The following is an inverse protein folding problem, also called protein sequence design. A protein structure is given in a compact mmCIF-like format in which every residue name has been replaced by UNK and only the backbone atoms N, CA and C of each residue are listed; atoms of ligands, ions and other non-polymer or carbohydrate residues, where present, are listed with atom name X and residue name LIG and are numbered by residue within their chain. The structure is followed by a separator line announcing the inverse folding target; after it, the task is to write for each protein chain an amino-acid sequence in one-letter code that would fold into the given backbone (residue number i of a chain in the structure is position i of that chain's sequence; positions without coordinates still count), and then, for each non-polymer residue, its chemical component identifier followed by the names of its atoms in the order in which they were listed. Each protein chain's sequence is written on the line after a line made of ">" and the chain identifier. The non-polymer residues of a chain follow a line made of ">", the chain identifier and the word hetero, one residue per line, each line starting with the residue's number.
data_IF_807517804672
#
_entry.id   IF_807517804672
#
_cell.length_a   1.000
_cell.length_b   1.000
_cell.length_c   1.000
_cell.angle_alpha   90.00
_cell.angle_beta   90.00
_cell.angle_gamma   90.00
#
_symmetry.space_group_name_H-M   'P 1'
#
loop_
_entity.id
_entity.type
_entity.pdbx_description
1 polymer ?
#
# COMPACT_ATOMS: atom_id res chain seq x y z
N UNK A 1 -4.70 29.02 40.30
CA UNK A 1 -6.11 28.60 39.25
C UNK A 1 -5.42 27.04 38.97
N UNK A 2 -5.72 26.00 39.83
CA UNK A 2 -5.56 24.69 39.41
C UNK A 2 -6.85 24.25 38.46
N UNK A 3 -6.10 23.39 37.37
CA UNK A 3 -6.39 23.11 36.48
C UNK A 3 -6.92 21.70 37.04
N UNK A 4 -7.99 21.44 37.55
CA UNK A 4 -8.38 20.01 37.49
C UNK A 4 -8.18 19.21 36.28
N UNK A 5 -7.09 17.99 36.20
CA UNK A 5 -7.39 17.29 35.34
C UNK A 5 -9.06 16.39 35.49
N UNK A 6 -9.64 16.08 34.58
CA UNK A 6 -10.46 15.35 34.32
C UNK A 6 -10.19 14.07 34.37
N UNK A 7 -10.47 13.63 35.46
CA UNK A 7 -9.91 11.89 36.50
C UNK A 7 -11.07 10.84 35.19
N UNK A 8 -10.69 10.18 34.50
CA UNK A 8 -11.64 9.24 33.30
C UNK A 8 -11.34 8.03 34.56
N UNK A 9 -12.78 7.84 34.85
CA UNK A 9 -13.73 6.81 35.66
C UNK A 9 -13.43 5.73 35.10
N UNK A 10 -12.96 4.54 35.76
CA UNK A 10 -12.64 3.26 35.04
C UNK A 10 -14.05 2.86 34.69
N UNK A 11 -14.23 2.92 33.26
CA UNK A 11 -15.13 2.31 32.53
C UNK A 11 -15.74 0.75 33.14
N UNK A 12 -16.97 0.37 33.35
CA UNK A 12 -17.09 -1.08 33.80
C UNK A 12 -16.23 -2.24 33.67
N UNK A 13 -16.13 -3.01 34.38
CA UNK A 13 -14.87 -4.30 33.94
C UNK A 13 -16.41 -5.08 32.45
N UNK A 14 -15.72 -5.40 31.56
CA UNK A 14 -16.07 -6.18 30.43
C UNK A 14 -16.66 -7.54 30.96
N UNK A 15 -18.08 -8.50 30.73
CA UNK A 15 -17.81 -9.76 30.87
C UNK A 15 -17.16 -10.50 30.38
N UNK A 16 -16.99 -11.57 31.64
CA UNK A 16 -15.74 -12.83 31.28
C UNK A 16 -16.00 -13.21 30.52
N UNK A 17 -14.97 -13.39 29.51
CA UNK A 17 -14.40 -13.96 28.46
C UNK A 17 -14.22 -13.05 27.12
N UNK A 18 -14.26 -11.64 27.22
CA UNK A 18 -14.04 -10.45 26.22
C UNK A 18 -12.41 -9.97 26.64
N UNK A 19 -12.08 -10.79 25.59
CA UNK A 19 -9.97 -10.13 25.61
C UNK A 19 -10.13 -8.74 25.15
N UNK A 20 -8.97 -8.13 26.09
CA UNK A 20 -8.76 -6.69 26.12
C UNK A 20 -7.53 -6.32 25.30
N UNK A 21 -8.02 -4.93 24.45
CA UNK A 21 -6.95 -4.56 23.28
C UNK A 21 -6.26 -3.35 24.45
N UNK A 22 -4.94 -3.31 24.02
CA UNK A 22 -4.09 -2.16 24.64
C UNK A 22 -3.48 -1.66 23.10
N UNK A 23 -3.39 -0.21 23.09
CA UNK A 23 -2.95 0.71 21.74
C UNK A 23 -1.97 1.39 22.99
N UNK A 24 -0.94 1.27 22.14
CA UNK A 24 0.54 1.87 22.35
C UNK A 24 0.58 3.59 21.97
N UNK A 25 0.38 4.74 22.74
CA UNK A 25 0.25 5.95 22.70
C UNK A 25 1.14 6.70 21.91
N UNK A 26 2.49 6.12 21.22
CA UNK A 26 3.71 6.42 20.45
C UNK A 26 3.56 6.08 19.46
N UNK A 27 2.97 4.62 18.88
CA UNK A 27 2.89 4.54 17.45
C UNK A 27 1.94 3.76 17.51
N UNK A 28 0.68 3.87 18.12
CA UNK A 28 -0.74 3.40 17.59
C UNK A 28 -0.76 2.06 17.60
N UNK A 29 0.29 1.06 17.82
CA UNK A 29 0.20 -0.48 17.55
C UNK A 29 -0.55 -0.97 18.56
N UNK A 30 -1.50 -1.87 18.02
CA UNK A 30 -2.40 -2.32 19.34
C UNK A 30 -2.17 -4.10 19.50
N UNK A 31 -2.19 -4.64 20.73
CA UNK A 31 -2.02 -5.53 21.12
C UNK A 31 -2.98 -6.35 22.27
N UNK A 32 -3.11 -7.68 22.08
CA UNK A 32 -4.15 -8.17 22.91
C UNK A 32 -2.98 -8.09 24.34
N UNK A 33 -3.65 -7.41 25.06
CA UNK A 33 -3.30 -7.62 26.71
C UNK A 33 -2.09 -8.60 27.19
N UNK A 34 -2.78 -9.52 27.53
CA UNK A 34 -2.03 -11.25 27.28
C UNK A 34 -0.47 -11.32 26.78
N UNK A 35 -0.56 -10.48 25.54
CA UNK A 35 0.68 -10.51 24.69
C UNK A 35 1.47 -9.89 24.58
N UNK A 36 1.34 -8.37 25.34
CA UNK A 36 2.05 -7.43 25.95
C UNK A 36 3.23 -7.65 26.62
N UNK A 37 4.29 -7.56 26.47
CA UNK A 37 5.48 -8.04 27.23
C UNK A 37 5.85 -6.35 27.69
N UNK A 38 7.31 -6.08 28.14
CA UNK A 38 7.55 -5.40 28.95
C UNK A 38 7.90 -3.77 28.05
N UNK A 39 7.77 -3.83 26.89
CA UNK A 39 8.05 -2.97 25.96
C UNK A 39 6.94 -3.28 24.73
N UNK A 40 6.84 -2.17 23.58
CA UNK A 40 6.31 -2.10 22.68
C UNK A 40 6.67 -2.77 21.61
N UNK A 41 6.59 -4.00 21.14
CA UNK A 41 7.45 -4.97 20.01
C UNK A 41 7.08 -4.01 18.61
N UNK A 42 6.55 -3.15 18.38
CA UNK A 42 6.40 -2.06 17.33
C UNK A 42 7.46 -0.94 17.30
N UNK A 43 7.82 -0.01 18.23
CA UNK A 43 8.69 0.60 18.74
C UNK A 43 9.49 1.01 19.61
N UNK A 44 9.41 -0.04 20.74
CA UNK A 44 10.28 -0.02 22.14
C UNK A 44 10.05 0.62 23.19
N UNK A 45 9.25 1.57 22.71
CA UNK A 45 8.65 2.27 24.50
C UNK A 45 8.27 1.09 25.16
N UNK A 46 8.20 1.64 26.78
CA UNK A 46 7.97 0.36 28.13
C UNK A 46 5.96 0.77 27.66
N UNK A 47 6.17 -0.26 28.30
CA UNK A 47 4.41 -0.95 28.80
C UNK A 47 3.35 0.35 29.16
N UNK A 48 4.07 1.03 30.18
CA UNK A 48 3.73 2.69 30.69
C UNK A 48 2.67 3.33 29.65
N UNK A 49 3.17 3.31 28.46
CA UNK A 49 3.03 3.92 27.21
C UNK A 49 1.41 2.90 26.45
N UNK A 50 0.93 2.44 27.23
CA UNK A 50 -0.30 1.72 26.42
C UNK A 50 -1.62 1.79 27.29
N UNK A 51 -2.62 2.43 26.60
CA UNK A 51 -3.49 2.43 27.02
C UNK A 51 -5.02 1.65 26.64
N UNK A 52 -5.82 1.07 27.23
CA UNK A 52 -6.88 0.65 26.96
C UNK A 52 -7.22 0.89 25.15
N UNK A 53 -7.48 0.13 24.28
CA UNK A 53 -8.01 0.23 22.87
C UNK A 53 -9.30 0.32 23.17
N UNK A 54 -10.20 1.15 22.86
CA UNK A 54 -11.70 1.86 22.92
C UNK A 54 -12.07 1.44 22.26
N UNK A 55 -11.66 0.98 21.30
CA UNK A 55 -12.40 0.58 19.23
C UNK A 55 -13.32 -0.62 19.70
N UNK A 56 -14.29 -0.43 19.80
CA UNK A 56 -15.02 -1.95 19.37
C UNK A 56 -14.95 -2.65 17.84
N UNK A 57 -13.97 -2.91 17.88
CA UNK A 57 -13.80 -3.89 16.72
C UNK A 57 -14.36 -5.35 16.73
N UNK A 58 -15.13 -5.90 15.70
CA UNK A 58 -15.49 -7.30 16.11
C UNK A 58 -14.03 -8.13 15.54
N UNK A 59 -13.63 -9.24 16.56
CA UNK A 59 -12.88 -10.11 16.52
C UNK A 59 -12.36 -10.26 14.80
N UNK A 60 -13.66 -10.65 13.78
CA UNK A 60 -13.63 -11.40 12.68
C UNK A 60 -12.98 -10.27 11.52
N UNK A 61 -13.66 -8.88 11.72
CA UNK A 61 -13.07 -7.21 11.13
C UNK A 61 -11.63 -7.13 11.84
N UNK A 62 -10.98 -7.30 13.03
CA UNK A 62 -9.74 -7.40 13.33
C UNK A 62 -8.81 -8.25 12.65
N UNK A 63 -8.80 -9.60 12.60
CA UNK A 63 -8.08 -10.60 11.96
C UNK A 63 -7.74 -10.06 10.00
N UNK A 64 -9.36 -9.72 9.90
CA UNK A 64 -9.47 -9.19 8.33
C UNK A 64 -8.04 -8.10 8.20
N UNK A 65 -8.20 -7.12 9.39
CA UNK A 65 -7.29 -5.69 8.90
C UNK A 65 -5.82 -6.12 9.44
N UNK A 66 -5.83 -7.41 10.46
CA UNK A 66 -4.37 -8.01 10.90
C UNK A 66 -3.46 -9.14 9.59
N UNK A 67 -4.14 -9.16 8.54
CA UNK A 67 -3.96 -10.12 7.36
C UNK A 67 -3.19 -9.32 6.32
N UNK A 68 -3.39 -8.06 6.21
CA UNK A 68 -2.52 -6.85 5.59
C UNK A 68 -2.98 -7.42 4.06
N UNK A 69 -3.45 -7.87 3.62
CA UNK A 69 -3.84 -8.19 2.31
C UNK A 69 -3.32 -7.04 1.35
N UNK A 70 -4.03 -5.82 1.16
CA UNK A 70 -4.08 -4.81 0.16
C UNK A 70 -2.07 -4.03 0.53
N UNK A 71 -1.94 -4.11 1.99
CA UNK A 71 -0.44 -3.93 1.44
C UNK A 71 0.12 -4.82 0.77
N UNK A 72 0.06 -5.82 1.48
CA UNK A 72 1.22 -7.12 0.34
C UNK A 72 1.08 -6.90 -1.21
N UNK A 73 -0.65 -6.66 -1.67
CA UNK A 73 -0.74 -6.59 -2.77
C UNK A 73 0.32 -5.84 -3.84
N UNK A 74 -0.36 -4.41 -3.04
CA UNK A 74 0.54 -3.48 -3.52
C UNK A 74 2.02 -3.49 -4.10
N UNK A 75 2.79 -3.82 -3.18
CA UNK A 75 4.31 -4.26 -4.00
C UNK A 75 4.60 -4.85 -5.22
N UNK A 76 3.22 -5.73 -5.48
CA UNK A 76 3.87 -6.25 -6.85
C UNK A 76 3.81 -5.04 -8.14
N UNK A 77 2.79 -4.40 -8.22
CA UNK A 77 2.96 -3.59 -9.31
C UNK A 77 3.85 -1.91 -9.34
N UNK A 78 4.40 -2.24 -7.77
CA UNK A 78 5.36 -1.07 -7.95
C UNK A 78 6.87 -1.82 -7.94
N UNK A 79 7.05 -2.96 -7.85
CA UNK A 79 8.06 -3.95 -7.98
C UNK A 79 8.08 -3.80 -9.48
N UNK A 80 7.13 -4.23 -10.24
CA UNK A 80 6.87 -4.36 -11.58
C UNK A 80 7.50 -3.17 -12.36
N UNK A 81 6.68 -1.61 -11.97
CA UNK A 81 6.88 -0.40 -12.26
C UNK A 81 8.59 -0.05 -12.81
N UNK A 82 9.18 -0.37 -11.07
CA UNK A 82 10.27 -0.19 -11.61
C UNK A 82 11.39 -0.97 -11.70
N UNK A 83 11.12 -2.35 -12.00
CA UNK A 83 11.70 -3.11 -12.90
C UNK A 83 11.76 -2.94 -14.09
N UNK A 84 10.75 -2.53 -14.63
CA UNK A 84 10.47 -2.52 -15.80
C UNK A 84 11.26 -0.75 -16.50
N UNK A 85 11.41 -0.06 -15.28
CA UNK A 85 12.07 1.15 -15.41
C UNK A 85 13.49 0.81 -15.66
N UNK A 86 14.19 0.16 -14.72
CA UNK A 86 15.30 -0.64 -15.12
C UNK A 86 15.79 -1.02 -16.36
N UNK A 87 14.53 -2.18 -16.46
CA UNK A 87 14.81 -2.67 -18.20
C UNK A 87 15.07 -2.15 -18.96
N UNK A 88 14.28 -0.82 -19.04
CA UNK A 88 14.19 0.78 -20.13
C UNK A 88 14.89 1.21 -20.45
N UNK A 89 15.76 1.32 -18.86
CA UNK A 89 16.76 2.06 -18.97
C UNK A 89 18.28 1.11 -19.68
N UNK A 90 18.54 -0.38 -18.82
CA UNK A 90 19.16 -0.91 -19.55
C UNK A 90 19.29 -1.48 -21.17
N UNK A 91 17.92 -1.68 -21.38
CA UNK A 91 17.75 -1.40 -23.08
C UNK A 91 18.45 -0.39 -24.19
N UNK A 92 18.69 0.43 -23.46
CA UNK A 92 19.47 1.48 -23.67
C UNK A 92 20.75 1.83 -23.77
N UNK A 93 21.70 1.08 -22.95
CA UNK A 93 22.82 1.01 -22.84
C UNK A 93 23.58 -0.62 -23.04
N UNK A 94 22.54 -1.41 -23.07
CA UNK A 94 22.74 -3.09 -23.10
C UNK A 94 23.20 -3.65 -24.45
N UNK A 95 24.78 -4.10 -24.50
CA UNK A 95 25.06 -4.43 -25.96
C UNK A 95 23.97 -5.27 -26.64
N UNK A 96 24.51 -5.55 -27.94
CA UNK A 96 23.17 -6.38 -28.70
C UNK A 96 23.10 -7.68 -28.38
N UNK A 97 24.17 -8.44 -27.42
CA UNK A 97 23.92 -9.58 -26.79
C UNK A 97 23.01 -9.88 -25.85
N UNK A 98 22.91 -8.77 -25.19
CA UNK A 98 21.59 -8.91 -23.92
C UNK A 98 20.24 -7.83 -24.37
N UNK A 99 20.54 -7.44 -25.41
CA UNK A 99 19.39 -6.54 -26.10
C UNK A 99 17.88 -7.27 -26.09
N UNK A 100 18.41 -7.87 -26.51
CA UNK A 100 17.09 -8.84 -26.87
C UNK A 100 16.29 -9.25 -25.63
N UNK A 101 17.14 -10.28 -24.75
CA UNK A 101 16.87 -10.33 -23.22
C UNK A 101 16.29 -9.38 -22.51
N UNK A 102 16.85 -8.47 -22.49
CA UNK A 102 16.17 -7.92 -21.64
C UNK A 102 14.92 -6.86 -22.08
N UNK A 103 14.52 -6.60 -23.63
CA UNK A 103 13.17 -6.67 -24.11
C UNK A 103 12.56 -6.93 -23.95
N UNK A 104 12.48 -8.99 -23.95
CA UNK A 104 11.60 -9.83 -23.43
C UNK A 104 11.51 -9.97 -22.05
N UNK A 105 12.55 -9.43 -21.23
CA UNK A 105 11.81 -9.58 -19.97
C UNK A 105 11.02 -8.28 -19.73
N UNK A 106 11.23 -7.03 -20.45
CA UNK A 106 10.38 -5.99 -20.32
C UNK A 106 8.76 -6.21 -20.96
N UNK A 107 8.90 -7.10 -21.66
CA UNK A 107 7.82 -6.99 -22.54
C UNK A 107 6.85 -8.24 -21.29
N UNK A 108 7.37 -9.20 -20.98
CA UNK A 108 6.89 -9.76 -19.64
C UNK A 108 6.22 -8.68 -18.50
N UNK A 109 7.30 -8.15 -17.99
CA UNK A 109 6.52 -7.44 -16.63
C UNK A 109 5.34 -6.34 -17.33
N UNK A 110 5.68 -5.88 -18.47
CA UNK A 110 4.32 -4.90 -18.97
C UNK A 110 3.18 -5.86 -19.21
N UNK A 111 3.21 -6.93 -19.32
CA UNK A 111 1.84 -8.01 -19.69
C UNK A 111 1.75 -8.13 -18.06
N UNK A 112 2.28 -8.48 -17.41
CA UNK A 112 2.16 -8.60 -15.79
C UNK A 112 1.55 -7.09 -15.02
N UNK A 113 1.72 -5.85 -15.51
CA UNK A 113 1.91 -4.55 -15.03
C UNK A 113 0.44 -4.37 -14.54
N UNK A 114 -0.80 -4.52 -15.50
CA UNK A 114 -2.38 -4.17 -15.85
C UNK A 114 -2.64 -5.51 -14.61
N UNK A 115 -2.44 -6.37 -14.54
CA UNK A 115 -3.02 -7.67 -13.63
C UNK A 115 -3.12 -7.33 -12.51
N UNK A 116 -1.44 -7.15 -12.02
CA UNK A 116 -1.05 -6.45 -10.94
C UNK A 116 -2.10 -5.32 -10.32
N UNK A 117 -2.34 -4.38 -11.56
CA UNK A 117 -2.52 -2.99 -10.98
C UNK A 117 -4.54 -3.16 -10.80
N UNK A 118 -5.26 -4.06 -11.72
CA UNK A 118 -6.14 -4.93 -11.07
C UNK A 118 -6.34 -5.12 -9.63
N UNK A 119 -5.44 -6.27 -9.21
CA UNK A 119 -5.42 -6.23 -8.34
C UNK A 119 -4.93 -6.16 -6.89
N UNK A 120 -4.15 -4.74 -7.05
CA UNK A 120 -3.88 -4.05 -6.08
C UNK A 120 -5.27 -2.88 -6.18
N UNK A 121 -6.27 -2.50 -7.18
CA UNK A 121 -6.86 -1.91 -6.71
C UNK A 121 -8.01 -2.63 -6.29
N UNK A 122 -8.46 -3.95 -6.56
CA UNK A 122 -9.76 -4.72 -6.04
C UNK A 122 -9.28 -4.45 -4.89
N UNK A 123 -8.37 -5.14 -4.12
CA UNK A 123 -7.85 -5.30 -2.89
C UNK A 123 -7.80 -4.04 -2.19
N UNK A 124 -7.87 -3.00 -3.03
CA UNK A 124 -7.83 -1.36 -1.66
C UNK A 124 -8.97 -0.93 -1.43
N UNK A 125 -9.62 -1.56 -2.68
CA UNK A 125 -11.71 -1.01 -2.61
C UNK A 125 -11.97 -1.91 -1.15
N UNK A 126 -11.41 -3.15 -0.93
CA UNK A 126 -11.62 -4.34 -0.13
C UNK A 126 -11.46 -3.69 1.02
N UNK A 127 -10.32 -3.28 1.18
CA UNK A 127 -9.32 -2.70 2.77
C UNK A 127 -10.16 -1.42 3.20
N UNK A 128 -10.56 -0.91 2.00
CA UNK A 128 -11.04 0.72 2.08
C UNK A 128 -12.84 0.39 2.95
N UNK A 129 -13.84 -0.61 2.28
CA UNK A 129 -14.58 -1.28 2.93
C UNK A 129 -14.89 -1.54 4.18
N UNK A 130 -13.48 -2.38 4.73
CA UNK A 130 -13.20 -2.96 6.08
C UNK A 130 -12.76 -1.28 7.31
N UNK A 131 -11.85 -0.77 6.30
CA UNK A 131 -11.51 0.08 7.63
C UNK A 131 -12.34 1.59 7.49
N UNK A 132 -12.43 1.54 6.27
CA UNK A 132 -13.75 3.20 6.19
C UNK A 132 -15.19 2.97 6.84
N UNK A 133 -15.99 3.79 7.45
CA UNK A 133 -17.52 3.72 7.56
C UNK A 133 -17.46 4.48 6.16
N UNK A 134 -16.91 5.63 5.34
CA UNK A 134 -17.29 5.92 4.35
C UNK A 134 -16.26 5.95 3.11
N UNK A 135 -16.72 5.14 2.09
CA UNK A 135 -15.78 4.82 1.02
C UNK A 135 -15.23 6.46 -0.01
N UNK A 136 -16.30 7.41 0.00
CA UNK A 136 -16.53 8.42 -0.63
C UNK A 136 -15.65 9.68 -0.55
N UNK A 137 -14.61 9.50 0.51
CA UNK A 137 -13.29 10.70 1.08
C UNK A 137 -12.61 11.05 -0.04
N UNK A 138 -12.82 12.27 0.07
CA UNK A 138 -11.96 13.02 -1.08
C UNK A 138 -10.44 11.99 -1.21
N UNK A 139 -9.51 11.65 -0.22
CA UNK A 139 -8.38 10.63 -0.36
C UNK A 139 -8.33 9.56 -1.16
N UNK A 140 -9.71 8.53 -0.77
CA UNK A 140 -10.08 7.52 -1.45
C UNK A 140 -10.91 7.81 -3.22
N UNK A 141 -10.89 8.91 -3.41
CA UNK A 141 -11.58 9.20 -5.02
C UNK A 141 -10.17 9.34 -5.28
N UNK A 142 -9.49 10.19 -4.84
CA UNK A 142 -7.98 10.37 -5.35
C UNK A 142 -7.37 9.37 -5.78
N UNK A 143 -6.94 8.16 -4.58
CA UNK A 143 -6.46 6.95 -4.94
C UNK A 143 -6.70 6.16 -5.82
N UNK A 144 -8.71 5.80 -5.96
CA UNK A 144 -9.66 5.74 -7.43
C UNK A 144 -9.27 6.08 -8.78
N UNK A 145 -8.97 7.19 -8.61
CA UNK A 145 -8.65 8.21 -9.96
C UNK A 145 -7.19 7.64 -10.48
N UNK A 146 -6.62 7.63 -9.94
CA UNK A 146 -4.82 7.20 -9.61
C UNK A 146 -4.95 6.05 -10.18
N UNK A 147 -5.22 5.07 -9.26
CA UNK A 147 -5.59 3.34 -10.01
C UNK A 147 -6.22 3.48 -11.17
N UNK A 148 -7.06 3.70 -11.47
CA UNK A 148 -7.78 3.81 -13.05
C UNK A 148 -6.19 4.14 -14.28
N UNK A 149 -6.02 5.49 -13.69
CA UNK A 149 -5.08 6.15 -14.83
C UNK A 149 -4.29 5.65 -14.78
N UNK A 150 -3.13 4.53 -13.44
CA UNK A 150 -2.48 3.56 -13.76
C UNK A 150 -2.67 1.92 -14.51
N UNK A 151 -4.04 1.60 -14.45
CA UNK A 151 -4.68 0.55 -14.97
C UNK A 151 -4.37 0.66 -16.72
N UNK A 152 -5.10 2.21 -16.77
CA UNK A 152 -5.35 2.43 -18.41
C UNK A 152 -3.91 2.55 -18.80
N UNK A 153 -3.10 2.88 -18.54
CA UNK A 153 -1.55 3.08 -18.67
C UNK A 153 -1.25 2.37 -19.38
N UNK A 154 -0.99 1.11 -18.17
CA UNK A 154 0.03 -0.14 -18.08
C UNK A 154 -0.65 -1.31 -19.14
N UNK A 155 -2.05 -1.14 -19.37
CA UNK A 155 -3.09 -1.69 -20.51
C UNK A 155 -2.33 -1.38 -21.84
N UNK A 156 -2.15 0.48 -22.42
CA UNK A 156 -1.49 0.43 -23.43
C UNK A 156 -0.20 0.39 -23.53
N UNK A 157 0.78 0.39 -22.41
CA UNK A 157 2.37 -0.14 -22.16
C UNK A 157 1.91 -1.61 -22.71
N UNK A 158 1.62 -2.43 -22.03
CA UNK A 158 1.67 -3.85 -22.07
C UNK A 158 0.89 -3.72 -23.76
N UNK A 159 0.35 -3.15 -24.35
CA UNK A 159 -0.10 -3.29 -25.88
C UNK A 159 1.23 -2.53 -26.70
N UNK A 160 1.20 -1.56 -26.58
CA UNK A 160 2.57 -1.39 -27.36
C UNK A 160 3.91 -2.08 -26.97
N UNK A 161 4.11 -2.75 -26.05
CA UNK A 161 5.35 -3.30 -25.85
C UNK A 161 5.45 -5.05 -26.92
N UNK A 162 3.99 -5.21 -26.97
CA UNK A 162 3.63 -6.38 -27.29
C UNK A 162 3.59 -6.23 -28.87
N UNK A 163 3.41 -5.26 -29.56
CA UNK A 163 3.02 -5.03 -30.92
C UNK A 163 4.01 -5.18 -31.21
N UNK A 164 5.32 -4.20 -30.72
CA UNK A 164 6.65 -4.29 -31.30
C UNK A 164 7.11 -5.38 -31.34
N UNK A 165 7.63 -5.40 -32.66
CA UNK A 165 8.63 -6.26 -32.79
C UNK A 165 10.78 -6.24 -32.74
N UNK A 166 10.94 -4.88 -32.68
CA UNK A 166 12.03 -4.17 -32.17
C UNK A 166 12.08 -3.40 -30.80
N UNK A 167 12.90 -3.29 -30.08
CA UNK A 167 13.12 -2.23 -29.51
C UNK A 167 13.32 -1.01 -29.88
N UNK A 168 14.24 -1.06 -31.10
CA UNK A 168 14.85 0.35 -32.00
C UNK A 168 13.91 1.05 -32.58
N UNK A 169 12.68 0.80 -33.10
CA UNK A 169 11.97 1.68 -33.47
C UNK A 169 11.47 3.08 -32.49
N UNK A 170 12.45 3.85 -32.46
CA UNK A 170 12.47 5.13 -31.55
C UNK A 170 11.23 5.92 -30.76
N UNK A 171 10.19 5.86 -32.32
CA UNK A 171 8.65 6.31 -31.44
C UNK A 171 8.61 5.63 -30.73
N UNK A 172 7.96 4.34 -30.92
CA UNK A 172 7.51 3.48 -30.42
C UNK A 172 8.35 3.28 -29.02
N UNK A 173 9.76 3.05 -28.53
CA UNK A 173 10.19 3.23 -27.78
C UNK A 173 9.86 4.13 -26.81
N UNK A 174 10.10 5.32 -27.38
CA UNK A 174 9.59 6.50 -26.69
C UNK A 174 8.51 6.51 -26.22
N UNK A 175 7.39 6.03 -26.52
CA UNK A 175 5.81 5.81 -25.84
C UNK A 175 6.24 5.09 -24.86
N UNK A 176 6.44 3.65 -25.03
CA UNK A 176 6.98 2.51 -23.87
C UNK A 176 7.77 3.12 -22.77
N UNK A 177 8.75 4.05 -22.96
CA UNK A 177 9.15 4.95 -21.77
C UNK A 177 8.00 5.80 -21.41
N UNK A 178 7.77 6.59 -21.87
CA UNK A 178 6.82 7.56 -21.43
C UNK A 178 5.57 6.88 -20.34
N UNK A 179 5.20 5.42 -20.99
CA UNK A 179 4.21 5.19 -20.16
C UNK A 179 4.83 4.18 -19.15
N UNK A 180 6.17 3.75 -19.15
CA UNK A 180 6.57 3.33 -17.83
C UNK A 180 6.80 4.71 -16.73
N UNK A 181 6.91 5.83 -17.18
CA UNK A 181 7.34 6.42 -16.40
C UNK A 181 6.37 7.30 -15.68
N UNK A 182 4.62 7.25 -16.28
CA UNK A 182 3.51 7.56 -16.01
C UNK A 182 3.24 6.56 -14.95
N UNK A 183 3.35 5.48 -15.06
CA UNK A 183 2.74 4.08 -14.41
C UNK A 183 4.04 4.26 -12.84
N UNK A 184 5.29 4.50 -13.29
CA UNK A 184 6.36 4.54 -11.85
C UNK A 184 5.35 6.05 -11.22
N UNK A 185 5.30 7.10 -11.88
CA UNK A 185 4.96 8.38 -11.06
C UNK A 185 3.54 7.77 -10.21
N UNK A 186 2.94 7.14 -10.82
CA UNK A 186 1.19 6.84 -10.10
C UNK A 186 1.36 6.46 -9.14
N UNK A 187 2.50 4.96 -9.00
CA UNK A 187 3.14 4.01 -8.02
C UNK A 187 3.55 4.65 -7.00
N UNK A 188 4.22 6.06 -6.68
CA UNK A 188 4.86 6.76 -6.27
C UNK A 188 3.86 7.69 -5.48
N UNK A 189 2.50 8.23 -6.04
CA UNK A 189 1.44 9.05 -6.08
C UNK A 189 0.84 7.97 -4.73
N UNK A 190 0.36 6.96 -5.08
CA UNK A 190 -0.81 5.91 -4.49
C UNK A 190 0.06 5.60 -3.27
N UNK A 191 1.21 5.38 -3.01
CA UNK A 191 2.15 4.87 -1.96
C UNK A 191 2.28 6.13 -1.66
N UNK A 192 2.55 7.25 -1.46
CA UNK A 192 2.03 8.30 -0.63
C UNK A 192 0.80 8.69 0.25
N UNK A 193 0.00 8.27 -0.66
CA UNK A 193 -1.65 8.42 -0.18
C UNK A 193 -1.86 7.07 0.79
N UNK A 194 -1.05 5.84 0.49
CA UNK A 194 -1.16 4.93 1.08
C UNK A 194 -0.75 5.31 2.85
N UNK A 195 0.48 5.56 2.53
CA UNK A 195 1.05 5.65 3.59
C UNK A 195 0.21 7.04 4.69
N UNK A 196 0.08 7.88 3.93
CA UNK A 196 -0.85 9.33 5.18
C UNK A 196 -1.99 8.27 5.52
N UNK A 197 -2.82 7.70 4.88
CA UNK A 197 -4.38 6.88 5.14
C UNK A 197 -3.77 6.08 6.08
N UNK A 198 -2.31 5.64 6.42
CA UNK A 198 -2.21 4.05 7.53
C UNK A 198 -1.43 4.94 8.32
N UNK A 199 -0.48 5.80 8.39
CA UNK A 199 0.12 6.78 9.19
C UNK A 199 -0.67 7.92 9.92
N UNK A 200 -1.49 8.28 9.42
CA UNK A 200 -2.35 8.95 10.08
C UNK A 200 -2.71 9.60 11.70
N UNK A 201 -2.49 8.32 12.52
CA UNK A 201 -2.32 7.99 13.59
C UNK A 201 -1.02 8.11 14.45
N UNK A 202 0.69 8.35 13.80
CA UNK A 202 1.53 9.28 14.30
C UNK A 202 1.32 10.54 14.83
N UNK A 203 1.52 11.13 16.00
CA UNK A 203 1.90 11.96 16.47
C UNK A 203 2.91 12.58 15.85
N UNK A 204 2.92 13.60 14.89
CA UNK A 204 4.69 13.90 14.49
C UNK A 204 5.35 14.55 15.73
#
# INVERSE_FOLDING_TARGET
>A
MDTENPVVEPSTPPSAGSKRYLRCKACGYVIEEGKLGDCCPACGVKRVAFVPDTEKISEKRRALLEAHIHPIIVHLPQAFAFSALVLAIGVLFAPDSLMNHAWYSLQVLAFFLPIAGIAGLLSGLYDAKIRFKKIATSYLKRKIVIGCVFIVDSIALAWSALTQKAPLDMPGFALIIAGILIAFACTILLGRIGAALSCSRMPG
#
